data_IF_405472963763
#
_entry.id   IF_405472963763
#
_cell.length_a   1.000
_cell.length_b   1.000
_cell.length_c   1.000
_cell.angle_alpha   90.00
_cell.angle_beta   90.00
_cell.angle_gamma   90.00
#
_symmetry.space_group_name_H-M   'P 1'
#
loop_
_entity.id
_entity.type
_entity.pdbx_description
1 polymer ?
#
# COMPACT_ATOMS: atom_id res chain seq x y z
N UNK A 1 -24.56 -3.70 -11.83
CA UNK A 1 -25.55 -3.98 -11.14
C UNK A 1 -25.03 -3.54 -9.20
N UNK A 2 -23.93 -3.66 -9.20
CA UNK A 2 -23.18 -3.22 -7.83
C UNK A 2 -22.64 -1.56 -7.56
N UNK A 3 -22.47 -0.95 -8.53
CA UNK A 3 -22.38 0.57 -8.60
C UNK A 3 -23.49 1.43 -8.37
N UNK A 4 -25.10 0.82 -9.32
CA UNK A 4 -26.37 1.41 -8.83
C UNK A 4 -26.63 1.16 -7.32
N UNK A 5 -26.47 -0.38 -6.89
CA UNK A 5 -26.95 -0.68 -5.17
C UNK A 5 -26.54 0.37 -4.25
N UNK A 6 -25.09 0.99 -4.63
CA UNK A 6 -24.54 2.12 -3.58
C UNK A 6 -24.11 3.15 -4.04
N UNK A 7 -24.85 3.67 -5.38
CA UNK A 7 -24.84 5.25 -5.36
C UNK A 7 -25.68 5.99 -4.00
N UNK A 8 -26.65 5.73 -4.18
CA UNK A 8 -26.80 6.64 -2.29
C UNK A 8 -26.01 7.18 -1.47
N UNK A 9 -25.90 5.43 -0.90
CA UNK A 9 -24.34 5.75 -0.08
C UNK A 9 -22.83 6.52 -0.27
N UNK A 10 -22.90 6.24 -1.50
CA UNK A 10 -21.69 7.03 -1.95
C UNK A 10 -21.91 8.42 -1.89
N UNK A 11 -23.01 8.63 -2.75
CA UNK A 11 -23.30 10.15 -2.74
C UNK A 11 -23.33 10.63 -1.54
N UNK A 12 -23.83 10.05 0.00
CA UNK A 12 -23.96 10.49 0.91
C UNK A 12 -22.60 10.44 2.02
N UNK A 13 -21.47 10.17 1.19
CA UNK A 13 -20.39 10.13 1.42
C UNK A 13 -19.55 10.88 1.09
N UNK A 14 -19.97 11.29 -0.46
CA UNK A 14 -19.18 12.54 -1.04
C UNK A 14 -19.54 13.71 -0.35
N UNK A 15 -20.91 14.16 -0.57
CA UNK A 15 -21.67 15.45 -0.02
C UNK A 15 -21.02 15.36 1.61
N UNK A 16 -21.18 14.62 2.50
CA UNK A 16 -20.09 14.76 4.03
C UNK A 16 -18.74 15.30 3.75
N UNK A 17 -18.16 14.54 2.64
CA UNK A 17 -16.20 15.38 2.36
C UNK A 17 -17.03 16.35 1.96
N UNK A 18 -17.13 16.62 0.97
CA UNK A 18 -17.47 18.26 0.60
C UNK A 18 -18.11 19.40 1.35
N UNK A 19 -19.02 19.26 2.65
CA UNK A 19 -19.28 19.51 3.61
C UNK A 19 -18.02 19.73 4.28
N UNK A 20 -17.58 18.75 4.67
CA UNK A 20 -16.37 18.81 6.26
C UNK A 20 -15.37 19.45 5.61
N UNK A 21 -15.09 19.05 4.13
CA UNK A 21 -14.15 20.15 3.92
C UNK A 21 -14.11 21.65 3.55
N UNK A 22 -15.50 22.15 2.69
CA UNK A 22 -15.89 23.65 3.00
C UNK A 22 -15.57 23.93 4.59
N UNK A 23 -16.21 23.22 5.57
CA UNK A 23 -16.59 23.56 6.40
C UNK A 23 -15.45 24.29 7.02
N UNK A 24 -14.30 23.47 6.93
CA UNK A 24 -12.93 23.11 7.42
C UNK A 24 -12.09 24.28 6.99
N UNK A 25 -12.10 24.11 5.37
CA UNK A 25 -11.56 25.59 4.74
C UNK A 25 -12.14 26.86 5.19
N UNK A 26 -13.11 26.70 4.87
CA UNK A 26 -13.86 28.79 5.23
C UNK A 26 -14.51 28.82 6.28
N UNK A 27 -14.98 27.92 7.77
CA UNK A 27 -15.27 28.28 8.78
C UNK A 27 -13.96 27.70 10.09
N UNK A 28 -13.84 26.37 10.42
CA UNK A 28 -12.57 26.10 11.30
C UNK A 28 -11.33 26.30 10.84
N UNK A 29 -10.83 26.38 9.92
CA UNK A 29 -9.55 26.10 9.38
C UNK A 29 -9.01 25.12 10.62
N UNK A 30 -9.52 24.45 10.60
CA UNK A 30 -8.74 23.23 11.26
C UNK A 30 -8.88 21.86 11.28
N UNK A 31 -7.95 20.94 11.53
CA UNK A 31 -7.92 19.51 11.15
C UNK A 31 -7.98 19.93 9.25
N UNK A 32 -6.99 20.69 8.59
CA UNK A 32 -7.16 20.06 7.12
C UNK A 32 -6.79 19.07 6.25
N UNK A 33 -5.90 18.29 7.18
CA UNK A 33 -4.98 16.74 7.00
C UNK A 33 -5.75 15.72 7.77
N UNK A 34 -6.73 16.02 8.23
CA UNK A 34 -7.15 14.53 9.10
C UNK A 34 -7.30 13.40 8.04
N UNK A 35 -6.83 12.53 8.05
CA UNK A 35 -6.95 11.46 7.60
C UNK A 35 -6.99 10.44 8.49
N UNK A 36 -7.72 9.08 8.27
CA UNK A 36 -7.57 7.73 8.92
C UNK A 36 -6.71 6.90 7.81
N UNK A 37 -6.04 6.41 8.48
CA UNK A 37 -5.39 4.75 7.48
C UNK A 37 -6.41 3.68 7.19
N UNK A 38 -6.56 2.81 6.44
CA UNK A 38 -7.74 1.62 5.86
C UNK A 38 -7.84 0.55 6.87
N UNK A 39 -6.32 0.21 7.42
CA UNK A 39 -6.24 -0.37 8.79
C UNK A 39 -6.93 0.36 9.97
N UNK A 40 -6.66 1.17 10.53
CA UNK A 40 -7.21 2.24 11.44
C UNK A 40 -9.22 2.00 10.86
N UNK A 41 -9.78 2.34 9.83
CA UNK A 41 -11.06 2.55 9.98
C UNK A 41 -11.68 0.75 9.89
N UNK A 42 -10.64 -0.89 9.48
CA UNK A 42 -11.14 -1.70 9.31
C UNK A 42 -11.11 -2.19 11.01
N UNK A 43 -9.97 -1.92 11.68
CA UNK A 43 -10.55 -2.25 13.08
C UNK A 43 -11.38 -1.32 13.85
N UNK A 44 -11.75 -0.27 13.35
CA UNK A 44 -12.85 0.25 14.11
C UNK A 44 -14.52 -0.01 13.67
N UNK A 45 -14.43 -0.49 12.76
CA UNK A 45 -16.16 -1.42 12.25
C UNK A 45 -15.94 -2.49 12.94
N UNK A 46 -17.41 -2.42 13.51
CA UNK A 46 -17.94 -3.65 13.56
C UNK A 46 -18.47 -4.71 12.45
N UNK A 47 -18.25 -5.58 12.23
CA UNK A 47 -18.23 -6.36 11.16
C UNK A 47 -19.50 -7.57 10.77
N UNK A 48 -20.92 -6.74 11.12
CA UNK A 48 -21.98 -7.42 11.44
C UNK A 48 -23.25 -6.41 10.72
N UNK A 49 -24.32 -7.46 10.05
CA UNK A 49 -24.85 -6.69 9.18
C UNK A 49 -25.61 -5.56 9.34
N UNK A 50 -26.27 -5.95 10.76
CA UNK A 50 -26.66 -4.42 11.75
C UNK A 50 -25.98 -3.18 11.84
N UNK A 51 -24.59 -3.19 11.62
CA UNK A 51 -23.65 -2.24 11.68
C UNK A 51 -23.55 -1.83 10.23
N UNK A 52 -23.79 -2.28 9.11
CA UNK A 52 -24.15 -2.22 7.85
C UNK A 52 -25.24 -1.82 7.27
N UNK A 53 -25.88 -1.83 8.02
CA UNK A 53 -27.69 -1.19 7.84
C UNK A 53 -27.71 0.28 8.40
N UNK A 54 -27.03 0.10 9.88
CA UNK A 54 -26.39 1.58 10.08
C UNK A 54 -26.02 2.23 9.55
N UNK A 55 -24.87 2.22 9.30
CA UNK A 55 -23.65 2.99 8.35
C UNK A 55 -24.42 3.22 6.97
N UNK A 56 -25.27 2.56 6.33
CA UNK A 56 -25.80 2.50 5.09
C UNK A 56 -27.27 2.44 4.91
N UNK A 57 -27.74 3.36 6.19
CA UNK A 57 -29.44 3.66 6.44
C UNK A 57 -29.82 4.80 5.50
N UNK A 58 -29.22 5.50 4.61
CA UNK A 58 -29.48 6.63 3.21
C UNK A 58 -29.79 5.66 1.84
N UNK A 59 -29.86 3.98 1.80
CA UNK A 59 -29.54 3.60 1.34
C UNK A 59 -31.16 3.08 1.00
N UNK A 60 -31.70 2.17 2.15
CA UNK A 60 -32.88 2.23 2.18
C UNK A 60 -33.95 2.97 2.57
N UNK A 61 -33.47 4.14 3.27
CA UNK A 61 -34.06 5.31 3.19
C UNK A 61 -34.87 6.00 1.79
N UNK A 62 -33.62 6.03 0.71
CA UNK A 62 -34.09 6.60 -0.57
C UNK A 62 -35.16 5.74 -1.54
N UNK A 63 -34.46 4.48 -0.43
CA UNK A 63 -35.56 3.12 -1.54
C UNK A 63 -37.19 3.17 -1.06
N UNK A 64 -37.43 3.93 0.71
CA UNK A 64 -38.69 4.08 1.24
C UNK A 64 -39.38 5.10 0.34
N UNK A 65 -38.61 6.18 0.01
CA UNK A 65 -38.69 7.81 -0.39
C UNK A 65 -39.55 7.23 -1.73
N UNK A 66 -38.20 6.34 -3.02
CA UNK A 66 -38.76 6.33 -4.12
C UNK A 66 -40.23 5.57 -4.10
N UNK A 67 -40.28 4.96 -3.37
CA UNK A 67 -41.85 3.82 -2.89
C UNK A 67 -42.96 4.66 -2.57
N UNK A 68 -42.86 5.34 -1.94
CA UNK A 68 -43.99 6.18 -1.42
C UNK A 68 -44.32 7.07 -2.90
N UNK A 69 -42.84 7.86 -3.86
CA UNK A 69 -43.25 8.73 -5.00
C UNK A 69 -44.05 7.80 -5.94
N UNK A 70 -43.22 6.57 -6.38
CA UNK A 70 -44.09 5.61 -6.83
C UNK A 70 -45.32 5.89 -6.80
N UNK A 71 -46.00 4.77 -5.79
CA UNK A 71 -47.29 5.07 -5.47
C UNK A 71 -48.42 6.21 -5.33
N UNK A 72 -47.47 7.22 -5.45
CA UNK A 72 -48.17 8.60 -5.31
C UNK A 72 -48.40 8.92 -6.77
N UNK A 73 -47.98 9.12 -7.16
CA UNK A 73 -47.67 9.80 -8.75
C UNK A 73 -48.04 8.59 -9.78
N UNK A 74 -48.28 7.57 -9.26
CA UNK A 74 -48.39 6.00 -10.35
C UNK A 74 -47.81 6.11 -11.59
N UNK A 75 -47.28 5.00 -12.18
CA UNK A 75 -45.64 5.02 -12.66
C UNK A 75 -46.04 3.35 -13.76
N UNK A 76 -46.01 4.75 -14.92
CA UNK A 76 -45.83 3.36 -16.14
C UNK A 76 -44.56 2.79 -16.43
N UNK A 77 -43.24 3.29 -15.48
CA UNK A 77 -41.88 3.04 -15.34
C UNK A 77 -41.72 2.23 -13.94
N UNK A 78 -43.25 1.73 -13.80
CA UNK A 78 -43.13 0.85 -12.38
C UNK A 78 -42.07 -0.21 -12.11
N UNK A 79 -41.53 -0.76 -13.49
CA UNK A 79 -40.83 -2.03 -13.37
C UNK A 79 -39.39 -1.58 -12.45
N UNK A 80 -39.27 -0.23 -13.64
CA UNK A 80 -37.87 0.38 -13.58
C UNK A 80 -37.74 0.62 -12.23
N UNK A 81 -38.75 1.09 -11.56
CA UNK A 81 -38.65 1.70 -10.10
C UNK A 81 -38.83 0.57 -9.10
N UNK A 82 -39.02 -0.42 -9.37
CA UNK A 82 -38.98 -1.50 -8.35
C UNK A 82 -37.73 -1.56 -8.42
N UNK A 83 -36.77 -2.57 -9.22
CA UNK A 83 -35.80 -2.80 -9.19
C UNK A 83 -34.86 -1.97 -8.61
N UNK A 84 -34.87 -0.94 -8.90
CA UNK A 84 -33.89 0.25 -7.70
C UNK A 84 -34.24 0.08 -6.63
N UNK A 85 -35.49 -0.09 -6.21
CA UNK A 85 -35.89 0.00 -4.90
C UNK A 85 -35.07 -1.22 -4.30
N UNK A 86 -35.74 -2.23 -4.69
CA UNK A 86 -34.78 -3.71 -4.73
C UNK A 86 -33.60 -3.34 -3.85
N UNK A 87 -32.94 -3.04 -5.21
CA UNK A 87 -30.90 -2.63 -5.24
C UNK A 87 -30.70 -1.80 -3.81
N UNK A 88 -31.31 -0.98 -3.99
CA UNK A 88 -31.37 0.11 -2.93
C UNK A 88 -31.56 -0.60 -1.22
N UNK A 89 -32.28 -1.25 -1.46
CA UNK A 89 -33.09 -2.10 0.32
C UNK A 89 -31.71 -2.76 0.44
N UNK A 90 -31.24 -3.86 -0.58
CA UNK A 90 -30.77 -4.77 -0.31
C UNK A 90 -29.40 -4.39 -0.26
N UNK A 91 -28.70 -3.04 -0.22
CA UNK A 91 -27.71 -2.80 -0.74
C UNK A 91 -26.34 -2.89 0.35
N UNK A 92 -26.94 -2.52 1.82
CA UNK A 92 -26.05 -3.06 3.35
C UNK A 92 -25.89 -4.42 2.89
N UNK A 93 -26.90 -5.28 3.03
CA UNK A 93 -26.59 -6.79 2.71
C UNK A 93 -25.87 -7.22 1.50
N UNK A 94 -25.67 -6.67 0.66
CA UNK A 94 -24.50 -6.86 -0.45
C UNK A 94 -23.40 -6.97 0.30
N UNK A 95 -23.07 -5.16 0.53
CA UNK A 95 -22.15 -5.04 1.00
C UNK A 95 -21.32 -5.93 2.17
N UNK A 96 -22.45 -6.19 3.04
CA UNK A 96 -21.91 -7.05 4.02
C UNK A 96 -21.35 -8.95 3.63
N UNK A 97 -22.35 -9.07 2.27
CA UNK A 97 -21.72 -10.40 2.06
C UNK A 97 -20.32 -10.42 1.15
N UNK A 98 -20.05 -9.14 0.26
CA UNK A 98 -18.62 -8.70 -0.72
C UNK A 98 -18.04 -8.50 0.87
N UNK A 99 -18.07 -8.22 1.73
CA UNK A 99 -17.05 -7.61 2.86
C UNK A 99 -16.65 -9.33 3.91
N UNK A 100 -17.38 -10.12 3.61
CA UNK A 100 -16.95 -11.49 4.45
C UNK A 100 -15.48 -12.04 3.89
N UNK A 101 -14.64 -11.91 5.07
CA UNK A 101 -13.70 -12.83 4.68
C UNK A 101 -13.49 -14.05 4.46
N UNK A 102 -13.99 -14.83 3.66
CA UNK A 102 -13.54 -15.70 2.79
C UNK A 102 -11.88 -16.59 3.69
N UNK A 103 -11.93 -16.77 4.79
CA UNK A 103 -10.36 -18.11 4.76
C UNK A 103 -10.26 -18.85 3.71
N UNK A 104 -10.00 -18.89 2.67
CA UNK A 104 -9.75 -20.15 2.43
C UNK A 104 -8.52 -21.06 3.09
N UNK A 105 -8.58 -22.28 3.74
CA UNK A 105 -7.99 -23.33 4.04
C UNK A 105 -6.43 -22.78 3.53
N UNK A 106 -5.37 -22.75 3.79
CA UNK A 106 -3.69 -22.51 3.14
C UNK A 106 -3.72 -23.41 3.01
N UNK A 107 -3.52 -23.74 1.58
CA UNK A 107 -3.31 -24.98 0.72
C UNK A 107 -1.66 -24.77 0.57
N UNK A 108 -0.93 -26.15 1.62
CA UNK A 108 0.29 -26.23 1.22
C UNK A 108 0.35 -26.39 0.04
N UNK A 109 1.74 -25.59 -0.29
CA UNK A 109 2.59 -25.26 -1.63
C UNK A 109 2.66 -26.93 -2.64
N UNK A 110 2.89 -27.21 -3.53
CA UNK A 110 2.97 -28.28 -3.93
C UNK A 110 4.51 -28.01 -4.12
N UNK A 111 4.74 -29.44 -4.56
CA UNK A 111 6.78 -28.55 -5.03
C UNK A 111 6.96 -28.32 -6.13
N UNK A 112 6.19 -28.63 -7.16
CA UNK A 112 6.09 -27.43 -8.48
C UNK A 112 5.99 -25.76 -7.81
N UNK A 113 4.77 -25.47 -7.43
CA UNK A 113 4.96 -24.36 -6.64
C UNK A 113 6.02 -23.73 -5.85
N UNK A 114 6.63 -24.58 -4.64
CA UNK A 114 7.99 -24.15 -3.93
C UNK A 114 8.97 -24.10 -5.17
N UNK A 115 9.03 -24.81 -6.33
CA UNK A 115 10.18 -24.39 -6.79
C UNK A 115 9.99 -23.53 -8.27
N UNK A 116 8.68 -22.99 -8.28
CA UNK A 116 8.46 -21.84 -8.97
C UNK A 116 9.03 -20.29 -8.65
N UNK A 117 8.85 -20.61 -6.87
CA UNK A 117 8.59 -19.27 -5.67
C UNK A 117 10.44 -19.06 -5.25
N UNK A 118 10.89 -20.37 -5.63
CA UNK A 118 12.75 -20.65 -5.22
C UNK A 118 13.06 -19.71 -6.80
N UNK A 119 13.18 -20.09 -7.54
CA UNK A 119 13.60 -19.56 -8.77
C UNK A 119 13.22 -17.91 -9.42
N UNK A 120 12.09 -17.64 -8.43
CA UNK A 120 11.19 -16.47 -8.49
C UNK A 120 12.40 -15.47 -7.87
N UNK A 121 12.35 -15.98 -6.75
CA UNK A 121 12.97 -15.70 -5.36
C UNK A 121 14.87 -15.69 -5.72
N UNK A 122 15.15 -16.45 -6.48
CA UNK A 122 16.96 -15.98 -6.86
C UNK A 122 16.96 -15.02 -8.15
N UNK A 123 16.15 -14.89 -8.91
CA UNK A 123 15.50 -13.99 -10.23
C UNK A 123 15.77 -12.47 -9.18
N UNK A 124 15.07 -12.67 -8.14
CA UNK A 124 15.23 -11.06 -7.50
C UNK A 124 16.11 -10.90 -6.89
N UNK A 125 16.96 -11.57 -6.16
CA UNK A 125 17.98 -11.85 -5.49
C UNK A 125 19.04 -11.24 -6.84
N UNK A 126 19.16 -11.60 -7.80
CA UNK A 126 20.22 -11.92 -8.68
C UNK A 126 20.22 -9.95 -9.15
N UNK A 127 19.34 -9.29 -8.91
CA UNK A 127 19.47 -8.11 -9.67
C UNK A 127 19.52 -7.12 -8.55
N UNK A 128 20.34 -7.24 -6.89
CA UNK A 128 21.21 -7.02 -6.03
C UNK A 128 22.33 -7.13 -6.11
N UNK A 129 22.32 -8.66 -6.20
CA UNK A 129 23.72 -9.49 -6.83
C UNK A 129 24.42 -8.64 -7.60
N UNK A 130 23.70 -8.22 -8.91
CA UNK A 130 24.55 -7.66 -10.05
C UNK A 130 24.86 -6.12 -10.34
N UNK A 131 23.83 -5.77 -9.06
CA UNK A 131 23.66 -4.23 -9.83
C UNK A 131 24.29 -3.47 -8.22
N UNK A 132 23.92 -3.83 -7.17
CA UNK A 132 24.40 -3.41 -5.59
C UNK A 132 25.69 -3.70 -5.57
N UNK A 133 26.87 -2.55 -6.64
CA UNK A 133 28.46 -2.97 -6.55
C UNK A 133 28.95 -1.98 -6.45
N UNK A 134 30.49 -2.02 -6.33
CA UNK A 134 31.23 -0.56 -6.40
C UNK A 134 31.12 0.16 -7.56
N UNK A 135 30.49 -0.33 -8.37
CA UNK A 135 30.21 0.67 -9.40
C UNK A 135 29.46 2.10 -8.91
N UNK A 136 27.65 1.21 -8.49
CA UNK A 136 26.76 1.60 -8.07
C UNK A 136 27.24 2.43 -6.28
N UNK A 137 28.61 2.61 -5.95
CA UNK A 137 28.85 2.53 -5.04
C UNK A 137 27.68 1.73 -3.71
N UNK A 138 27.62 0.79 -4.05
CA UNK A 138 26.50 -0.49 -3.09
C UNK A 138 25.71 0.40 -2.70
N UNK A 139 24.82 1.49 -3.56
CA UNK A 139 23.95 1.62 -3.07
C UNK A 139 22.63 0.75 -4.54
N UNK A 140 21.37 0.45 -4.48
CA UNK A 140 20.59 -0.29 -4.98
C UNK A 140 19.87 1.29 -6.37
N UNK A 141 20.32 0.74 -7.43
CA UNK A 141 19.92 1.35 -8.46
C UNK A 141 18.46 1.25 -7.95
N UNK A 142 17.49 2.42 -9.20
CA UNK A 142 15.90 2.21 -8.59
C UNK A 142 15.16 0.79 -9.71
N UNK A 143 15.66 0.73 -11.09
CA UNK A 143 15.26 -0.45 -11.70
C UNK A 143 16.35 -0.98 -12.78
N UNK A 144 16.29 -1.77 -13.18
CA UNK A 144 16.58 -2.36 -14.97
C UNK A 144 15.45 -2.29 -15.74
N UNK A 145 15.18 -1.31 -16.78
CA UNK A 145 14.28 -1.96 -18.03
C UNK A 145 14.50 -2.61 -19.12
N UNK A 146 14.02 -3.17 -19.27
CA UNK A 146 14.57 -4.42 -20.16
C UNK A 146 13.13 -4.21 -21.77
N UNK A 147 12.01 -3.95 -21.26
CA UNK A 147 11.28 -3.79 -22.37
C UNK A 147 10.04 -2.57 -22.21
N UNK A 148 10.37 -0.98 -23.51
CA UNK A 148 11.62 -1.05 -24.07
C UNK A 148 12.86 -1.11 -23.28
N UNK A 149 14.06 -1.30 -23.81
CA UNK A 149 15.11 -1.50 -23.17
C UNK A 149 15.60 -0.08 -22.81
N UNK A 150 16.17 0.44 -21.77
CA UNK A 150 16.47 1.16 -20.81
C UNK A 150 17.63 1.35 -20.29
N UNK A 151 18.16 0.10 -19.61
CA UNK A 151 19.29 -0.45 -18.73
C UNK A 151 19.20 -0.11 -17.81
N UNK A 152 19.73 -0.20 -16.91
CA UNK A 152 19.93 0.31 -15.27
C UNK A 152 19.40 2.13 -15.11
N UNK A 153 18.76 2.38 -14.40
CA UNK A 153 18.61 3.28 -13.77
C UNK A 153 18.94 4.25 -12.63
N UNK A 154 20.62 4.76 -12.75
CA UNK A 154 21.41 4.74 -11.79
C UNK A 154 21.28 5.91 -11.47
N UNK A 155 19.98 5.75 -10.24
CA UNK A 155 19.45 5.99 -9.05
C UNK A 155 19.14 5.88 -7.98
N UNK A 156 18.96 6.39 -6.73
CA UNK A 156 18.46 5.31 -6.01
C UNK A 156 17.42 6.46 -4.94
N UNK A 157 16.57 5.90 -4.04
CA UNK A 157 15.60 6.47 -2.86
C UNK A 157 16.28 5.83 -1.77
N UNK A 158 15.15 6.50 -0.58
CA UNK A 158 15.57 5.82 0.60
C UNK A 158 14.57 4.27 0.72
N UNK A 159 13.56 3.66 0.30
CA UNK A 159 12.81 2.73 0.22
C UNK A 159 13.79 2.08 -0.95
N UNK A 160 14.33 2.36 -2.01
CA UNK A 160 15.33 1.28 -2.41
C UNK A 160 16.79 0.52 -1.56
N UNK A 161 17.30 1.95 -1.01
CA UNK A 161 18.00 1.68 0.03
C UNK A 161 17.96 0.38 1.04
N UNK A 162 16.80 0.25 1.56
CA UNK A 162 16.07 -0.40 2.53
C UNK A 162 15.84 -1.51 1.99
N UNK A 163 15.04 -1.79 1.09
CA UNK A 163 15.30 -2.88 0.16
C UNK A 163 16.18 -3.43 0.34
N UNK A 164 17.95 -3.03 -0.31
CA UNK A 164 19.05 -3.97 -0.71
C UNK A 164 19.26 -4.41 0.93
N UNK A 165 18.94 -3.61 1.78
CA UNK A 165 19.55 -3.93 3.57
C UNK A 165 18.63 -5.40 3.53
N UNK A 166 17.32 -5.42 3.64
CA UNK A 166 16.54 -6.46 3.80
C UNK A 166 16.81 -7.49 2.45
N UNK A 167 17.09 -7.31 0.87
CA UNK A 167 17.30 -8.36 0.36
C UNK A 167 18.98 -9.32 0.58
N UNK A 168 19.79 -8.62 1.15
CA UNK A 168 20.73 -9.54 1.74
C UNK A 168 20.54 -10.61 2.88
N UNK A 169 19.55 -10.18 3.63
CA UNK A 169 19.05 -10.77 4.92
C UNK A 169 18.49 -11.67 4.21
N UNK A 170 17.44 -11.89 3.47
CA UNK A 170 16.63 -13.14 2.59
C UNK A 170 17.36 -13.63 1.79
N UNK A 171 18.51 -12.95 1.55
CA UNK A 171 19.35 -14.09 0.73
C UNK A 171 20.05 -15.38 1.68
N UNK A 172 20.57 -14.70 2.69
CA UNK A 172 21.42 -15.37 3.87
C UNK A 172 20.22 -16.64 3.97
N UNK A 173 19.01 -16.28 4.60
CA UNK A 173 18.23 -17.48 4.56
C UNK A 173 17.49 -18.18 3.83
N UNK A 174 18.12 -17.69 2.50
CA UNK A 174 17.74 -18.63 1.36
C UNK A 174 19.03 -19.80 1.24
N UNK A 175 19.92 -19.03 1.79
CA UNK A 175 21.52 -19.62 1.86
C UNK A 175 21.84 -19.46 0.02
N UNK A 176 21.67 -18.30 -0.32
CA UNK A 176 22.47 -17.68 -1.52
C UNK A 176 24.15 -17.19 -0.92
N UNK A 177 23.58 -16.50 0.15
CA UNK A 177 25.00 -15.96 0.60
C UNK A 177 25.28 -16.13 1.86
N UNK A 178 26.66 -16.20 2.46
CA UNK A 178 26.96 -16.41 3.95
C UNK A 178 26.84 -15.02 4.83
N UNK A 179 26.82 -15.61 6.32
CA UNK A 179 26.84 -14.35 6.91
C UNK A 179 27.70 -13.19 6.97
N UNK A 180 28.98 -13.42 6.71
CA UNK A 180 30.06 -12.92 6.09
C UNK A 180 29.96 -11.76 5.22
N UNK A 181 29.25 -12.72 4.16
CA UNK A 181 28.91 -11.81 3.06
C UNK A 181 28.09 -10.95 3.47
N UNK A 182 26.74 -11.44 4.33
CA UNK A 182 25.70 -10.08 4.74
C UNK A 182 26.51 -8.79 5.36
N UNK A 183 27.07 -9.36 6.12
CA UNK A 183 27.55 -8.45 6.65
C UNK A 183 28.48 -7.37 6.30
N UNK A 184 29.12 -7.99 5.31
CA UNK A 184 30.44 -6.93 4.20
C UNK A 184 29.26 -6.15 3.70
N UNK A 185 28.31 -6.62 2.86
CA UNK A 185 27.07 -6.25 2.12
C UNK A 185 26.59 -4.89 2.64
N UNK A 186 26.02 -5.44 3.57
CA UNK A 186 25.03 -4.16 4.65
C UNK A 186 26.11 -3.51 4.93
N UNK A 187 27.13 -3.52 5.45
CA UNK A 187 28.60 -2.69 6.03
C UNK A 187 28.63 -1.47 5.05
N UNK A 188 29.03 -2.06 3.85
CA UNK A 188 29.17 -0.89 2.76
C UNK A 188 28.23 -0.45 2.18
N UNK A 189 26.76 -1.06 1.77
CA UNK A 189 25.65 0.00 1.81
C UNK A 189 25.72 0.94 2.51
N UNK A 190 25.71 0.75 4.24
CA UNK A 190 25.81 1.80 5.13
C UNK A 190 26.36 2.61 5.05
N UNK A 191 27.72 2.44 5.02
CA UNK A 191 28.89 3.56 4.57
C UNK A 191 28.53 4.17 3.50
N UNK A 192 28.33 3.99 2.38
CA UNK A 192 27.76 5.08 1.33
C UNK A 192 26.62 5.67 1.68
N UNK A 193 25.47 5.13 2.18
CA UNK A 193 24.57 5.89 2.91
C UNK A 193 24.77 6.95 3.85
N UNK A 194 25.78 6.41 5.03
CA UNK A 194 26.24 7.83 5.60
C UNK A 194 26.78 8.95 4.92
N UNK A 195 27.16 8.76 3.83
CA UNK A 195 28.20 9.96 2.93
C UNK A 195 27.29 10.84 2.19
N UNK A 196 25.84 10.26 2.11
CA UNK A 196 24.66 11.06 1.52
C UNK A 196 24.49 12.37 2.01
N UNK A 197 24.25 13.24 1.62
CA UNK A 197 24.02 14.60 1.50
C UNK A 197 21.95 14.22 2.26
N UNK A 198 22.04 15.29 3.79
CA UNK A 198 20.98 15.10 4.32
C UNK A 198 20.35 16.48 4.89
N UNK A 199 18.87 16.48 4.92
CA UNK A 199 18.13 17.20 5.04
C UNK A 199 17.69 17.00 6.40
N UNK A 200 17.95 17.97 7.74
CA UNK A 200 17.51 17.93 9.16
C UNK A 200 17.37 16.47 9.53
N UNK A 201 18.90 15.47 8.91
CA UNK A 201 18.60 13.96 9.31
C UNK A 201 18.10 12.96 8.43
N UNK A 202 16.73 14.08 7.42
CA UNK A 202 16.54 12.31 6.63
C UNK A 202 17.09 12.87 5.58
N UNK A 203 17.02 11.76 4.47
CA UNK A 203 17.82 11.50 3.10
C UNK A 203 16.71 12.59 2.45
N UNK A 204 17.62 12.78 1.67
CA UNK A 204 16.84 13.54 0.15
C UNK A 204 15.87 12.28 -1.08
N UNK A 205 14.97 12.47 -1.59
CA UNK A 205 14.15 11.39 -1.89
C UNK A 205 15.17 10.55 -3.47
N UNK A 206 15.80 11.43 -4.05
CA UNK A 206 16.72 10.70 -4.79
C UNK A 206 17.92 11.12 -4.95
N UNK A 207 19.02 10.13 -5.43
CA UNK A 207 20.39 9.94 -5.59
C UNK A 207 21.19 9.73 -6.47
N UNK A 208 21.63 9.71 -7.24
CA UNK A 208 22.86 8.91 -8.03
C UNK A 208 23.50 7.94 -7.72
N UNK A 209 23.30 7.11 -8.20
CA UNK A 209 24.36 5.71 -7.49
C UNK A 209 25.64 5.83 -8.03
N UNK A 210 26.24 6.63 -8.83
CA UNK A 210 27.26 7.06 -9.39
C UNK A 210 28.00 8.03 -8.64
N UNK A 211 27.05 9.56 -8.31
CA UNK A 211 28.22 10.40 -8.13
C UNK A 211 27.63 10.99 -6.41
N UNK A 212 26.56 10.17 -5.95
CA UNK A 212 26.13 9.87 -4.73
C UNK A 212 25.29 11.31 -4.68
N UNK A 213 25.58 12.39 -5.42
CA UNK A 213 24.94 13.57 -5.12
C UNK A 213 23.12 13.60 -5.67
N UNK A 214 22.58 14.98 -4.85
CA UNK A 214 21.01 14.72 -4.45
C UNK A 214 20.48 14.89 -6.06
N UNK A 215 19.61 14.61 -6.72
CA UNK A 215 19.20 14.61 -7.95
C UNK A 215 17.51 15.64 -7.77
N UNK A 216 17.45 16.80 -8.44
CA UNK A 216 16.41 16.98 -9.21
C UNK A 216 15.36 16.76 -9.05
N UNK A 217 13.86 17.12 -8.53
CA UNK A 217 13.69 18.08 -7.39
C UNK A 217 14.21 17.79 -6.18
N UNK A 218 14.74 18.38 -4.99
CA UNK A 218 15.24 18.39 -3.99
C UNK A 218 14.51 18.10 -2.62
N UNK A 219 13.38 17.12 -2.38
CA UNK A 219 12.86 17.03 -1.19
C UNK A 219 12.83 15.80 -0.75
N UNK A 220 12.44 15.26 0.42
CA UNK A 220 12.27 14.95 1.22
C UNK A 220 10.98 13.92 1.26
N UNK A 221 10.83 12.66 1.07
CA UNK A 221 9.97 12.09 0.81
C UNK A 221 9.70 11.14 2.34
N UNK A 222 8.63 11.80 2.82
CA UNK A 222 7.69 11.13 4.36
C UNK A 222 7.78 9.92 3.92
N UNK A 223 7.05 9.09 2.83
CA UNK A 223 6.96 7.77 2.68
C UNK A 223 8.15 7.22 2.59
N UNK A 224 9.63 7.30 2.09
CA UNK A 224 10.32 6.91 1.53
C UNK A 224 11.08 6.56 2.57
N UNK A 225 11.45 7.64 3.78
CA UNK A 225 11.60 7.99 5.19
C UNK A 225 11.55 7.18 5.90
N UNK A 226 9.43 6.97 5.90
CA UNK A 226 9.12 5.62 6.75
C UNK A 226 9.24 4.28 6.43
N UNK A 227 9.85 4.52 5.11
CA UNK A 227 9.68 2.81 4.13
C UNK A 227 11.15 2.06 5.02
N UNK A 228 12.22 3.17 5.09
CA UNK A 228 13.29 3.02 5.06
C UNK A 228 13.79 2.87 6.76
N UNK A 229 12.65 3.41 7.86
CA UNK A 229 13.02 3.06 9.03
C UNK A 229 12.10 1.94 9.14
N UNK A 230 11.56 1.78 8.75
CA UNK A 230 10.71 0.17 9.09
C UNK A 230 11.88 -0.53 8.56
N UNK A 231 12.56 -1.37 7.48
CA UNK A 231 13.52 -1.82 6.96
C UNK A 231 14.82 -1.88 7.69
N UNK A 232 15.16 -0.66 8.49
CA UNK A 232 16.24 -0.40 9.27
C UNK A 232 16.05 -1.43 10.70
N UNK A 233 15.27 -1.37 11.15
CA UNK A 233 14.27 -1.95 12.20
C UNK A 233 14.40 -3.47 12.11
N UNK A 234 13.59 -3.73 11.37
CA UNK A 234 13.59 -5.17 10.60
C UNK A 234 15.28 -6.04 10.23
N UNK A 235 16.56 -5.32 9.78
CA UNK A 235 17.85 -5.55 10.15
C UNK A 235 18.00 -5.80 10.96
N UNK A 236 17.97 -4.62 11.66
CA UNK A 236 18.39 -4.59 13.24
C UNK A 236 18.41 -5.87 14.01
N UNK A 237 16.62 -6.05 14.15
CA UNK A 237 15.85 -6.93 14.86
C UNK A 237 16.83 -8.75 14.49
N UNK A 238 16.64 -8.76 12.82
CA UNK A 238 17.60 -9.75 12.47
C UNK A 238 18.64 -10.38 12.87
N UNK A 239 19.68 -9.10 12.69
CA UNK A 239 21.10 -8.78 13.10
C UNK A 239 21.28 -9.33 14.76
N UNK A 240 20.46 -8.78 15.77
CA UNK A 240 20.40 -9.45 16.80
C UNK A 240 19.94 -11.01 17.23
N UNK A 241 19.14 -11.67 16.58
CA UNK A 241 18.77 -12.88 16.41
C UNK A 241 20.12 -13.41 15.96
N UNK A 242 20.37 -13.50 14.38
CA UNK A 242 21.47 -13.92 14.04
C UNK A 242 23.01 -14.03 15.48
N UNK A 243 22.95 -12.52 15.85
CA UNK A 243 23.96 -13.14 17.20
C UNK A 243 24.18 -13.81 18.52
N UNK A 244 22.67 -14.16 18.37
CA UNK A 244 22.19 -14.71 19.84
C UNK A 244 22.29 -16.63 19.46
N UNK A 245 21.92 -16.62 18.12
CA UNK A 245 22.04 -18.23 17.73
C UNK A 245 23.27 -18.49 17.43
#
# INVERSE_FOLDING_TARGET
LLIFSFIPYQSSIMLNAISKALYRIFISKKNLLQWKTAEQVENEVENSLIAYYKKMWISPLMAALLTIITVVYGSEIFIFNLAIIVLWTIAPLLAFKISIIIYEDVEEFTEEEESELRILARRIWSYYEDFVNKENNYLAPDNFQEVPYKGVAFRTSPTNMGMALIANIIAYHLSYITLGEVIRRIKKSVDSMETLEKYKGHYLNWYSTITKEPLWPRYVSTVDSGNLLGYLWIVKKELEEIKNK
#
